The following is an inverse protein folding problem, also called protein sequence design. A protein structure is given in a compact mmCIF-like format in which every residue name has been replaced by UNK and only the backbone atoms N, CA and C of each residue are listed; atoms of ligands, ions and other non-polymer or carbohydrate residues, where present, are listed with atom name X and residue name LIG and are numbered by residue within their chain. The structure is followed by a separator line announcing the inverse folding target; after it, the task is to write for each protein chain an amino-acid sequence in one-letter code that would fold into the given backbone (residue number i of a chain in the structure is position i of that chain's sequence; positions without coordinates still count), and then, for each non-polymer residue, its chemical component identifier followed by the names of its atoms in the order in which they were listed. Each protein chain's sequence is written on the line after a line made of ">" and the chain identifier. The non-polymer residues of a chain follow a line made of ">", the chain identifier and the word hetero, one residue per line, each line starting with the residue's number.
data_IF_494382302489
#
_entry.id   IF_494382302489
#
_cell.length_a   1.000
_cell.length_b   1.000
_cell.length_c   1.000
_cell.angle_alpha   90.00
_cell.angle_beta   90.00
_cell.angle_gamma   90.00
#
_symmetry.space_group_name_H-M   'P 1'
#
loop_
_entity.id
_entity.type
_entity.pdbx_description
1 polymer ?
#
# COMPACT_ATOMS: atom_id res chain seq x y z
N UNK A 1 -2.90 2.75 -23.20
CA UNK A 1 -1.39 3.12 -22.78
C UNK A 1 -0.81 3.21 -22.35
N UNK A 2 0.41 3.43 -21.99
CA UNK A 2 1.23 3.23 -20.19
C UNK A 2 2.21 4.25 -20.21
N UNK A 3 2.11 5.32 -19.02
CA UNK A 3 2.86 5.95 -18.72
C UNK A 3 3.67 5.82 -17.31
N UNK A 4 4.37 6.04 -17.50
CA UNK A 4 6.07 5.75 -16.32
C UNK A 4 5.49 6.54 -15.24
N UNK A 5 6.03 6.25 -14.03
CA UNK A 5 5.86 7.06 -12.86
C UNK A 5 6.05 8.43 -12.92
N UNK A 6 5.10 8.99 -12.44
CA UNK A 6 5.18 10.75 -12.32
C UNK A 6 4.49 11.27 -10.82
N UNK A 7 5.05 11.93 -10.26
CA UNK A 7 4.51 12.29 -8.84
C UNK A 7 2.44 12.49 -9.04
N UNK A 8 1.86 12.27 -8.35
CA UNK A 8 0.50 12.89 -8.54
C UNK A 8 0.43 14.08 -8.45
N UNK A 9 -0.17 15.19 -9.61
CA UNK A 9 -0.31 16.38 -9.43
C UNK A 9 -0.05 16.79 -10.84
N UNK A 10 0.15 17.97 -10.81
CA UNK A 10 0.96 18.36 -12.33
C UNK A 10 1.79 18.27 -13.14
N UNK A 11 3.00 17.19 -12.81
CA UNK A 11 4.00 16.42 -13.39
C UNK A 11 3.07 15.21 -13.98
N UNK A 12 1.91 13.98 -13.13
CA UNK A 12 1.80 13.15 -14.41
C UNK A 12 0.53 13.99 -15.13
N UNK A 13 -0.56 14.99 -14.73
CA UNK A 13 -0.99 15.22 -15.20
C UNK A 13 -0.32 16.03 -16.78
N UNK A 14 0.91 16.72 -16.97
CA UNK A 14 1.35 17.05 -17.90
C UNK A 14 2.06 15.86 -18.80
N UNK A 15 2.31 14.61 -18.21
CA UNK A 15 2.85 13.62 -18.61
C UNK A 15 1.88 12.86 -19.68
N UNK A 16 0.64 13.06 -19.24
CA UNK A 16 -0.55 11.99 -19.64
C UNK A 16 -1.58 12.91 -20.84
N UNK A 17 -0.63 14.11 -20.37
CA UNK A 17 -1.66 15.09 -22.19
C UNK A 17 -0.94 15.22 -22.70
N UNK A 18 0.94 15.12 -23.00
CA UNK A 18 1.44 15.15 -23.76
C UNK A 18 1.65 13.81 -24.75
N UNK A 19 1.35 12.40 -24.09
CA UNK A 19 0.86 11.16 -24.86
C UNK A 19 -0.58 11.16 -25.87
N UNK A 20 -1.62 11.55 -24.59
CA UNK A 20 -2.88 11.57 -25.97
C UNK A 20 -2.91 12.39 -27.10
N UNK A 21 -1.94 13.49 -26.64
CA UNK A 21 -1.81 14.10 -28.15
C UNK A 21 -1.45 13.56 -29.30
N UNK A 22 -1.01 12.10 -29.26
CA UNK A 22 -0.24 11.60 -30.02
C UNK A 22 -1.10 9.96 -30.39
N UNK A 23 -2.02 9.83 -29.15
CA UNK A 23 -3.78 9.13 -29.72
C UNK A 23 -4.33 9.28 -28.80
N UNK A 24 -5.31 10.13 -29.95
CA UNK A 24 -6.86 11.58 -29.31
C UNK A 24 -7.77 10.07 -28.86
N UNK A 25 -7.69 9.06 -29.34
CA UNK A 25 -8.99 8.19 -29.16
C UNK A 25 -8.71 7.29 -28.11
N UNK A 26 -7.39 7.23 -27.18
CA UNK A 26 -6.84 6.51 -25.95
C UNK A 26 -7.97 6.55 -25.41
N UNK A 27 -8.92 5.33 -25.17
CA UNK A 27 -9.79 4.61 -23.77
C UNK A 27 -9.03 4.60 -22.57
N UNK A 28 -8.02 4.11 -22.60
CA UNK A 28 -7.27 3.56 -21.15
C UNK A 28 -6.21 4.19 -21.27
N UNK A 29 -5.46 4.95 -20.24
CA UNK A 29 -3.97 5.30 -19.52
C UNK A 29 -3.75 4.25 -18.59
N UNK A 30 -2.45 3.70 -18.51
CA UNK A 30 -2.16 2.61 -17.24
C UNK A 30 -0.78 3.76 -16.73
N UNK A 31 -1.60 4.07 -15.27
CA UNK A 31 -0.13 4.93 -14.82
C UNK A 31 0.69 3.97 -13.91
N UNK A 32 1.74 4.03 -14.15
CA UNK A 32 2.98 3.18 -13.18
C UNK A 32 2.69 3.43 -11.83
N UNK A 33 2.88 2.79 -11.13
CA UNK A 33 2.82 3.11 -9.43
C UNK A 33 1.73 3.64 -9.49
N UNK A 34 0.35 3.40 -10.03
CA UNK A 34 -0.52 4.60 -10.19
C UNK A 34 -2.03 3.64 -9.89
N UNK A 35 -2.10 3.43 -10.86
CA UNK A 35 -3.65 3.00 -10.73
C UNK A 35 -3.97 2.99 -12.95
N UNK A 36 -5.37 3.22 -13.25
CA UNK A 36 -5.09 3.48 -14.44
C UNK A 36 -6.26 4.73 -14.67
N UNK A 37 -6.48 5.19 -16.04
CA UNK A 37 -7.48 6.77 -16.26
C UNK A 37 -8.11 6.08 -17.01
N UNK A 38 -9.51 5.91 -17.45
CA UNK A 38 -10.57 5.44 -18.43
C UNK A 38 -11.04 6.78 -18.89
N UNK A 39 -10.99 6.91 -20.11
CA UNK A 39 -12.08 8.23 -20.63
C UNK A 39 -12.76 7.26 -22.01
N UNK A 40 -14.53 8.27 -22.06
CA UNK A 40 -15.52 7.54 -22.64
C UNK A 40 -16.45 8.51 -22.72
N UNK A 41 -17.13 8.62 -23.64
CA UNK A 41 -18.02 9.75 -24.09
C UNK A 41 -19.49 9.69 -22.63
N UNK A 42 -19.56 9.01 -22.13
CA UNK A 42 -20.84 8.84 -21.13
C UNK A 42 -20.31 7.99 -20.32
N UNK A 43 -20.78 8.07 -18.69
CA UNK A 43 -20.68 7.11 -18.00
C UNK A 43 -21.04 5.38 -18.34
N UNK A 44 -21.37 4.81 -19.19
CA UNK A 44 -21.76 3.48 -19.65
C UNK A 44 -21.17 3.06 -20.72
N UNK A 45 -20.23 3.52 -21.28
CA UNK A 45 -18.95 3.42 -22.00
C UNK A 45 -17.60 3.47 -21.22
N UNK A 46 -17.66 4.08 -20.27
CA UNK A 46 -16.37 4.15 -18.94
C UNK A 46 -17.01 2.78 -18.52
N UNK A 47 -17.86 2.65 -17.45
CA UNK A 47 -17.97 1.11 -16.74
C UNK A 47 -18.11 -0.07 -17.67
N UNK A 48 -18.15 0.21 -19.13
CA UNK A 48 -18.29 -1.18 -20.29
C UNK A 48 -17.02 -1.12 -19.95
N UNK A 49 -15.52 -0.83 -20.33
CA UNK A 49 -14.30 -0.52 -20.24
C UNK A 49 -13.67 -1.06 -19.20
N UNK A 50 -14.37 -0.18 -18.12
CA UNK A 50 -14.12 -0.92 -16.56
C UNK A 50 -14.02 -1.95 -16.22
N UNK A 51 -15.31 -2.99 -16.70
CA UNK A 51 -15.61 -4.47 -16.42
C UNK A 51 -14.83 -4.94 -17.21
N UNK A 52 -14.40 -4.80 -18.58
CA UNK A 52 -13.38 -5.65 -19.39
C UNK A 52 -11.95 -5.75 -18.81
N UNK A 53 -11.78 -4.54 -18.43
CA UNK A 53 -10.26 -4.59 -17.97
C UNK A 53 -10.55 -5.22 -16.49
N UNK A 54 -11.08 -5.12 -15.23
CA UNK A 54 -11.14 -6.11 -14.71
C UNK A 54 -11.70 -7.48 -14.91
N UNK A 55 -12.29 -7.79 -15.90
CA UNK A 55 -12.53 -9.72 -16.25
C UNK A 55 -10.80 -9.94 -17.18
N UNK A 56 -10.24 -8.93 -17.65
CA UNK A 56 -9.01 -9.38 -18.06
C UNK A 56 -7.91 -9.38 -17.60
N UNK A 57 -7.94 -8.70 -16.36
CA UNK A 57 -7.18 -8.63 -15.78
C UNK A 57 -6.80 -9.11 -14.30
N UNK A 58 -7.80 -9.89 -13.87
CA UNK A 58 -8.06 -11.07 -12.88
C UNK A 58 -6.97 -12.09 -12.69
N UNK A 59 -6.60 -11.98 -11.74
CA UNK A 59 -5.25 -12.65 -11.28
C UNK A 59 -5.85 -13.97 -10.34
N UNK A 60 -5.24 -15.21 -10.00
CA UNK A 60 -5.67 -15.92 -8.92
C UNK A 60 -5.05 -15.34 -7.82
N UNK A 61 -5.64 -16.03 -6.91
CA UNK A 61 -4.89 -15.48 -5.15
C UNK A 61 -3.44 -16.67 -5.31
N UNK A 62 -3.11 -16.81 -5.45
CA UNK A 62 -1.43 -17.82 -5.02
C UNK A 62 -1.14 -17.95 -3.74
N UNK A 63 -1.60 -16.94 -2.92
CA UNK A 63 -0.86 -16.86 -1.38
C UNK A 63 -1.83 -17.63 -0.86
N UNK A 64 -1.18 -18.96 0.20
CA UNK A 64 -1.79 -19.76 0.75
C UNK A 64 -1.93 -18.78 2.27
N UNK A 65 -2.99 -18.94 2.70
CA UNK A 65 -3.27 -18.53 4.18
C UNK A 65 -2.53 -19.25 5.79
N UNK A 66 -1.93 -18.63 6.46
CA UNK A 66 -1.09 -18.79 7.36
C UNK A 66 -1.69 -19.16 8.75
N UNK A 67 -2.11 -20.17 9.18
CA UNK A 67 -2.65 -19.88 10.70
C UNK A 67 -1.35 -19.13 11.78
N UNK A 68 -2.57 -18.60 12.70
CA UNK A 68 -1.74 -17.60 13.61
C UNK A 68 -1.05 -19.17 14.88
N UNK A 69 0.08 -18.64 15.34
CA UNK A 69 0.49 -19.26 16.63
C UNK A 69 0.53 -18.99 17.66
N UNK A 70 -0.16 -17.90 18.13
CA UNK A 70 -0.43 -17.34 19.11
C UNK A 70 -0.16 -15.76 19.21
N UNK A 71 -0.63 -15.01 19.73
CA UNK A 71 -0.23 -13.73 19.73
C UNK A 71 1.03 -12.99 20.64
N UNK A 72 2.12 -13.60 21.18
CA UNK A 72 3.15 -13.31 22.00
C UNK A 72 3.67 -11.71 22.15
N UNK A 73 3.78 -10.55 21.35
CA UNK A 73 3.56 -9.69 21.30
C UNK A 73 2.36 -8.46 21.89
N UNK A 74 1.22 -9.20 21.96
CA UNK A 74 0.08 -8.52 22.09
C UNK A 74 -0.08 -8.18 23.67
N UNK A 75 0.30 -8.95 24.62
CA UNK A 75 0.56 -8.02 25.86
C UNK A 75 1.89 -6.68 26.09
N UNK A 76 2.88 -7.32 25.34
CA UNK A 76 3.96 -5.99 25.67
C UNK A 76 3.29 -4.65 24.31
N UNK A 77 2.88 -4.95 23.11
CA UNK A 77 2.13 -3.92 22.43
C UNK A 77 1.50 -2.90 22.82
N UNK A 78 0.28 -3.77 23.71
CA UNK A 78 -0.72 -3.49 24.27
C UNK A 78 -0.37 -2.19 25.44
N UNK A 79 0.27 -2.51 25.98
CA UNK A 79 0.97 -1.60 27.23
C UNK A 79 1.71 -0.70 26.87
N UNK A 80 1.95 -0.43 25.51
CA UNK A 80 2.55 0.33 24.51
C UNK A 80 2.14 1.08 23.74
N UNK A 81 0.66 1.32 23.89
CA UNK A 81 -0.24 1.58 22.92
C UNK A 81 -0.25 1.11 21.62
N UNK A 82 -0.42 -0.19 21.29
CA UNK A 82 -1.24 -0.58 19.75
C UNK A 82 -1.99 -1.85 20.65
N UNK A 83 -3.19 -1.89 19.36
CA UNK A 83 -3.76 -3.61 19.88
C UNK A 83 -3.46 -4.40 18.74
N UNK A 84 -4.02 -5.31 18.79
CA UNK A 84 -4.22 -6.15 17.77
C UNK A 84 -5.07 -5.78 16.65
N UNK A 85 -4.35 -6.13 15.46
CA UNK A 85 -5.30 -6.08 14.08
C UNK A 85 -6.66 -6.87 14.10
N UNK A 86 -7.99 -6.85 14.30
CA UNK A 86 -8.65 -7.72 14.27
C UNK A 86 -9.00 -8.05 12.81
N UNK A 87 -8.59 -7.52 11.46
CA UNK A 87 -8.69 -8.42 10.04
C UNK A 87 -7.86 -9.23 10.07
N UNK A 88 -8.49 -10.70 10.27
CA UNK A 88 -7.92 -11.96 9.60
C UNK A 88 -6.99 -11.73 8.26
N UNK A 89 -7.32 -11.50 7.05
CA UNK A 89 -6.80 -11.00 5.98
C UNK A 89 -5.39 -9.69 6.23
N UNK A 90 -5.78 -9.13 6.82
CA UNK A 90 -4.64 -8.07 7.27
C UNK A 90 -3.45 -8.76 7.85
N UNK A 91 -3.63 -9.23 8.73
CA UNK A 91 -2.53 -10.69 9.73
C UNK A 91 -1.69 -11.85 8.80
N UNK A 92 -2.60 -11.62 7.30
CA UNK A 92 -1.78 -12.14 6.77
C UNK A 92 -0.50 -11.94 6.50
N UNK A 93 -0.27 -10.08 6.32
CA UNK A 93 0.61 -9.43 5.82
C UNK A 93 2.01 -10.24 6.86
N UNK A 94 1.71 -10.16 8.36
CA UNK A 94 2.56 -10.59 8.64
C UNK A 94 2.84 -12.19 9.07
N UNK A 95 1.61 -12.74 9.13
CA UNK A 95 2.06 -14.44 9.23
C UNK A 95 2.85 -15.08 8.12
N UNK A 96 2.38 -14.97 7.16
CA UNK A 96 2.76 -15.46 5.60
C UNK A 96 4.00 -14.92 5.07
N UNK A 97 4.83 -15.99 5.33
CA UNK A 97 6.12 -15.48 4.96
C UNK A 97 6.74 -15.11 3.47
N UNK A 98 5.80 -15.15 2.95
CA UNK A 98 6.22 -14.42 1.67
C UNK A 98 5.73 -13.08 1.44
N UNK A 99 4.32 -12.51 1.70
CA UNK A 99 3.78 -11.30 2.48
C UNK A 99 4.94 -10.33 3.03
N UNK A 100 5.11 -11.03 4.33
CA UNK A 100 6.15 -10.47 5.21
C UNK A 100 7.51 -10.34 4.82
N UNK A 101 8.27 -10.86 3.53
CA UNK A 101 9.22 -10.55 3.11
C UNK A 101 8.68 -9.35 2.21
N UNK A 102 7.66 -9.42 1.42
CA UNK A 102 7.01 -8.10 0.97
C UNK A 102 7.28 -7.21 1.10
N UNK A 103 6.79 -6.72 2.38
CA UNK A 103 7.09 -5.91 3.43
C UNK A 103 8.48 -5.17 3.58
N UNK A 104 9.12 -5.64 3.65
CA UNK A 104 10.61 -5.32 4.05
C UNK A 104 11.28 -4.57 3.04
N UNK A 105 11.20 -5.47 1.69
CA UNK A 105 11.50 -5.01 0.43
C UNK A 105 10.69 -3.94 -0.61
N UNK A 106 9.52 -4.24 -0.50
CA UNK A 106 8.31 -3.47 -1.58
C UNK A 106 7.41 -2.81 -0.87
N UNK A 107 7.77 -1.98 0.19
CA UNK A 107 6.14 -1.70 0.63
C UNK A 107 6.35 -0.40 -0.35
N UNK A 108 6.91 0.53 -0.89
CA UNK A 108 6.31 1.67 -1.56
C UNK A 108 5.58 1.62 -2.65
N UNK A 109 4.71 0.67 -3.25
CA UNK A 109 4.48 0.65 -4.01
C UNK A 109 3.61 1.27 -5.32
N UNK A 110 2.59 2.64 -4.43
CA UNK A 110 1.88 3.58 -4.83
C UNK A 110 2.18 4.66 -4.19
N UNK A 111 1.55 5.79 -4.08
CA UNK A 111 1.92 7.31 -3.87
C UNK A 111 1.16 7.46 -2.72
N UNK A 112 -0.39 7.16 -2.43
CA UNK A 112 -1.55 7.07 -1.23
C UNK A 112 -1.08 5.95 -0.26
N UNK A 113 -0.97 4.98 -0.12
CA UNK A 113 -0.17 4.24 1.04
C UNK A 113 0.98 4.29 1.80
N UNK A 114 1.91 5.67 0.85
CA UNK A 114 3.28 6.10 0.98
C UNK A 114 3.39 7.30 1.97
N UNK A 115 1.90 8.16 1.59
CA UNK A 115 1.32 9.33 2.30
C UNK A 115 0.75 8.62 3.68
N UNK A 116 -0.33 7.89 3.64
CA UNK A 116 -0.90 8.04 4.51
C UNK A 116 -0.38 6.26 5.75
N UNK A 117 0.70 5.83 5.40
CA UNK A 117 1.00 4.82 6.32
C UNK A 117 2.61 5.28 6.41
N UNK A 118 2.84 6.00 5.53
CA UNK A 118 4.68 6.42 5.47
C UNK A 118 5.47 5.57 4.85
N UNK A 119 6.77 6.17 4.82
CA UNK A 119 7.80 5.61 3.61
C UNK A 119 8.17 4.18 3.78
N UNK A 120 7.72 3.37 4.80
CA UNK A 120 8.66 1.99 4.65
C UNK A 120 7.58 1.60 6.33
N UNK A 121 7.19 -0.38 5.93
CA UNK A 121 6.91 -1.01 6.62
C UNK A 121 7.79 -1.17 8.18
N UNK A 122 6.43 -1.23 9.49
CA UNK A 122 7.61 -1.34 10.77
C UNK A 122 7.03 -2.87 11.11
N UNK A 123 8.50 -3.63 10.58
CA UNK A 123 8.34 -4.81 11.01
C UNK A 123 9.37 -5.20 12.10
N UNK A 124 8.76 -6.19 13.17
CA UNK A 124 9.50 -6.81 13.94
C UNK A 124 9.65 -8.21 13.90
N UNK A 125 10.77 -8.61 14.22
CA UNK A 125 11.32 -10.08 14.36
C UNK A 125 10.58 -10.83 15.26
N UNK A 126 10.36 -11.95 15.38
CA UNK A 126 9.62 -12.68 16.90
C UNK A 126 10.79 -12.54 18.07
N UNK A 127 11.80 -11.82 17.55
CA UNK A 127 12.88 -12.34 18.38
C UNK A 127 12.72 -10.81 18.99
N UNK A 128 12.37 -9.85 18.63
CA UNK A 128 12.24 -7.93 18.57
C UNK A 128 12.53 -8.38 20.39
N UNK A 129 13.31 -7.30 20.89
CA UNK A 129 13.49 -6.88 21.95
C UNK A 129 12.68 -5.55 22.77
N UNK A 130 12.50 -5.89 23.79
CA UNK A 130 11.64 -4.35 24.58
C UNK A 130 12.23 -3.39 24.42
N UNK A 131 13.50 -3.15 24.09
CA UNK A 131 13.95 -1.96 23.81
C UNK A 131 13.86 -1.50 21.93
N UNK A 132 13.99 -2.72 21.06
CA UNK A 132 13.25 -2.17 19.58
C UNK A 132 12.02 -2.09 19.66
N UNK A 133 10.99 -2.70 20.18
CA UNK A 133 9.58 -2.64 20.22
C UNK A 133 9.65 -1.39 20.45
N UNK A 134 9.92 -0.61 21.84
CA UNK A 134 9.68 0.97 22.19
C UNK A 134 9.92 1.97 21.11
N UNK A 135 11.79 1.52 19.97
CA UNK A 135 12.01 2.13 19.58
C UNK A 135 10.74 2.23 18.11
N UNK A 136 10.48 0.83 17.74
CA UNK A 136 9.37 1.15 16.76
C UNK A 136 8.15 1.78 16.96
N UNK A 137 7.19 1.60 18.05
CA UNK A 137 6.60 2.18 18.92
C UNK A 137 6.83 3.69 18.83
N UNK A 138 7.88 4.77 19.27
CA UNK A 138 8.25 5.66 19.22
C UNK A 138 8.26 6.71 17.67
N UNK A 139 8.44 5.88 17.02
CA UNK A 139 8.06 6.11 15.24
C UNK A 139 6.65 6.49 14.88
N UNK A 140 6.15 6.05 15.19
CA UNK A 140 4.68 6.17 15.47
C UNK A 140 3.82 6.23 14.59
N UNK A 141 4.49 4.70 13.57
CA UNK A 141 3.45 4.10 12.90
C UNK A 141 2.08 4.00 13.01
N UNK A 142 1.16 3.85 12.20
CA UNK A 142 -0.16 3.21 12.37
C UNK A 142 0.16 2.02 12.51
N UNK A 143 0.36 1.55 11.78
CA UNK A 143 0.61 -0.03 11.45
C UNK A 143 1.90 -0.83 11.91
N UNK A 144 2.18 -1.61 13.32
CA UNK A 144 3.34 -2.67 13.66
C UNK A 144 3.08 -3.68 13.11
N UNK A 145 4.20 -4.90 12.05
CA UNK A 145 3.96 -6.06 11.42
C UNK A 145 4.87 -6.83 12.30
N UNK A 146 4.14 -7.87 13.25
CA UNK A 146 5.06 -8.43 14.06
C UNK A 146 5.28 -10.13 13.68
N UNK A 147 6.60 -10.59 12.47
CA UNK A 147 6.45 -11.59 12.19
C UNK A 147 6.40 -12.67 13.13
N UNK A 148 5.39 -13.57 11.90
CA UNK A 148 4.99 -15.01 12.59
C UNK A 148 3.51 -14.57 13.99
N UNK A 149 3.60 -13.37 14.38
CA UNK A 149 2.30 -12.65 15.21
C UNK A 149 0.94 -12.51 15.11
N UNK A 150 1.39 -11.39 13.55
CA UNK A 150 0.23 -10.93 13.65
C UNK A 150 0.54 -9.24 12.76
N UNK A 151 -0.73 -8.54 12.80
CA UNK A 151 -0.60 -6.90 12.50
C UNK A 151 -0.97 -6.43 14.03
N UNK A 152 -0.66 -5.33 14.04
CA UNK A 152 -0.59 -5.10 15.39
C UNK A 152 -1.21 -2.59 14.87
N UNK A 153 -2.19 -2.21 15.36
CA UNK A 153 -2.38 -1.11 14.80
C UNK A 153 -2.71 0.24 16.14
N UNK A 154 -2.35 1.52 16.32
CA UNK A 154 -3.00 2.56 17.13
C UNK A 154 -4.51 2.88 16.97
N UNK A 155 -4.88 2.82 18.14
CA UNK A 155 -6.62 3.08 18.67
C UNK A 155 -7.05 4.21 17.77
N UNK A 156 -6.44 4.82 17.58
CA UNK A 156 -6.57 6.15 16.44
C UNK A 156 -6.55 5.99 14.40
N UNK A 157 -6.24 4.89 14.84
CA UNK A 157 -5.88 4.38 12.99
C UNK A 157 -7.44 4.67 12.10
N UNK A 158 -7.32 5.77 11.47
CA UNK A 158 -8.05 6.25 10.21
C UNK A 158 -8.58 5.06 9.51
N UNK A 159 -9.74 5.40 8.55
CA UNK A 159 -10.72 4.63 8.07
C UNK A 159 -10.06 4.83 6.56
N UNK A 160 -8.77 5.87 6.33
CA UNK A 160 -8.22 5.72 5.02
C UNK A 160 -6.79 5.01 5.19
N UNK A 161 -6.19 5.15 6.64
CA UNK A 161 -5.21 4.60 6.65
C UNK A 161 -5.71 2.67 6.41
N UNK A 162 -6.82 2.50 7.21
CA UNK A 162 -6.65 0.96 7.51
C UNK A 162 -7.48 0.98 5.60
N UNK A 163 -8.05 1.48 4.70
CA UNK A 163 -8.69 1.02 3.59
C UNK A 163 -6.85 0.94 2.30
N UNK A 164 -6.11 2.34 3.04
CA UNK A 164 -4.55 1.89 2.12
C UNK A 164 -3.87 0.88 2.43
N UNK A 165 -3.95 0.21 3.79
CA UNK A 165 -3.32 -0.93 4.07
C UNK A 165 -3.83 -2.16 3.56
N UNK A 166 -5.02 -2.03 3.63
CA UNK A 166 -6.39 -2.94 2.25
C UNK A 166 -6.01 -2.97 1.17
N UNK A 167 -5.68 -1.84 0.84
CA UNK A 167 -5.27 -1.83 -0.44
C UNK A 167 -4.11 -2.25 -1.22
N UNK A 168 -2.95 -2.30 -0.17
CA UNK A 168 -1.55 -2.85 -0.50
C UNK A 168 -1.93 -4.10 -0.04
N UNK A 169 -2.35 -5.00 0.96
CA UNK A 169 -2.88 -6.36 0.85
C UNK A 169 -3.28 -6.95 -0.04
N UNK A 170 -4.36 -6.05 -0.82
CA UNK A 170 -5.04 -7.13 -2.01
C UNK A 170 -4.24 -6.94 -3.17
N UNK A 171 -3.08 -6.15 -3.18
CA UNK A 171 -2.14 -6.12 -4.45
C UNK A 171 -1.11 -7.01 -4.05
N UNK A 172 -0.81 -7.54 -3.00
CA UNK A 172 0.24 -8.18 -2.37
C UNK A 172 -0.21 -9.72 -2.80
N UNK A 173 -1.54 -10.55 -1.95
CA UNK A 173 -1.99 -11.51 -2.36
C UNK A 173 -2.13 -12.19 -3.22
N UNK A 174 -2.38 -11.23 -4.80
CA UNK A 174 -2.39 -11.83 -5.84
C UNK A 174 -0.87 -11.75 -6.83
N UNK A 175 0.27 -11.76 -6.66
CA UNK A 175 0.90 -11.60 -6.91
C UNK A 175 2.01 -12.92 -6.69
N UNK A 176 2.57 -13.42 -7.62
CA UNK A 176 3.29 -14.99 -7.93
C UNK A 176 4.80 -14.36 -6.74
N UNK A 177 4.86 -15.08 -5.73
CA UNK A 177 6.49 -14.97 -5.13
C UNK A 177 7.88 -14.60 -5.97
N UNK A 178 7.71 -15.41 -7.04
CA UNK A 178 9.27 -14.81 -8.03
C UNK A 178 8.60 -13.99 -9.06
N UNK A 179 7.57 -12.85 -8.52
CA UNK A 179 7.81 -11.76 -9.22
C UNK A 179 8.34 -10.51 -8.63
N UNK A 180 9.43 -10.06 -9.17
CA UNK A 180 9.86 -8.70 -9.00
C UNK A 180 9.18 -7.26 -9.05
N UNK A 181 8.20 -6.46 -7.88
CA UNK A 181 7.65 -5.28 -7.68
C UNK A 181 9.22 -3.87 -7.92
N UNK A 182 8.35 -3.31 -9.34
CA UNK A 182 9.01 -1.84 -9.40
C UNK A 182 8.45 -1.35 -8.20
N UNK A 183 9.52 -0.76 -6.87
CA UNK A 183 8.88 0.51 -5.92
C UNK A 183 9.63 1.77 -6.32
N UNK A 184 8.48 2.81 -5.60
CA UNK A 184 8.93 4.15 -5.77
C UNK A 184 10.32 4.09 -4.73
N UNK A 185 11.57 5.19 -5.63
CA UNK A 185 12.88 5.40 -5.22
C UNK A 185 12.67 6.30 -4.06
N UNK A 186 13.87 6.37 -3.16
CA UNK A 186 13.72 6.89 -2.05
C UNK A 186 13.71 8.69 -2.42
N UNK A 187 13.97 9.08 -3.65
CA UNK A 187 13.92 10.43 -4.22
C UNK A 187 12.52 10.77 -4.54
N UNK A 188 11.58 9.74 -4.97
CA UNK A 188 10.32 9.91 -5.60
C UNK A 188 9.32 9.50 -3.96
N UNK A 189 9.66 8.95 -2.68
CA UNK A 189 9.05 9.17 -1.21
C UNK A 189 9.63 10.19 -0.76
N UNK A 190 10.16 10.66 -0.78
CA UNK A 190 11.07 12.18 -0.04
C UNK A 190 10.20 13.09 -1.25
N UNK A 191 10.02 13.32 -2.04
CA UNK A 191 8.63 14.33 -2.70
C UNK A 191 7.78 14.46 -2.32
N UNK A 192 7.14 12.87 -2.08
CA UNK A 192 5.81 12.96 -1.84
C UNK A 192 5.58 13.56 -0.33
N UNK A 193 6.05 13.07 0.25
CA UNK A 193 6.22 13.47 2.01
C UNK A 193 6.47 14.90 2.30
N UNK A 194 7.19 15.63 1.74
CA UNK A 194 8.04 16.62 2.23
C UNK A 194 7.33 18.33 1.40
N UNK A 195 6.03 17.45 0.16
CA UNK A 195 5.55 18.76 -0.01
C UNK A 195 4.26 19.75 0.04
N UNK A 196 3.75 20.34 -0.03
CA UNK A 196 2.78 21.64 0.32
C UNK A 196 1.58 21.02 0.60
N UNK A 197 0.78 20.68 -0.33
CA UNK A 197 -0.38 19.96 -0.13
C UNK A 197 -0.90 18.76 0.99
N UNK A 198 0.16 17.62 1.07
CA UNK A 198 0.34 17.47 1.85
C UNK A 198 0.75 17.62 3.06
N UNK A 199 1.53 18.48 3.30
CA UNK A 199 1.20 19.61 4.54
C UNK A 199 -0.11 19.69 4.82
N UNK A 200 -0.76 20.23 4.10
CA UNK A 200 -1.98 21.30 3.51
C UNK A 200 -2.99 20.43 4.40
N UNK A 201 -2.69 18.75 3.87
CA UNK A 201 -3.78 17.37 4.15
C UNK A 201 -3.91 17.55 5.20
N UNK A 202 -2.73 17.16 5.98
CA UNK A 202 -2.12 17.15 7.19
C UNK A 202 -2.90 18.01 8.22
N UNK A 203 -2.98 19.10 7.68
CA UNK A 203 -3.97 20.03 8.71
C UNK A 203 -4.90 20.18 8.75
N UNK A 204 -5.59 19.60 7.70
CA UNK A 204 -6.91 19.52 7.69
C UNK A 204 -7.77 18.46 7.58
N UNK A 205 -7.12 17.20 7.91
CA UNK A 205 -7.26 15.76 8.19
C UNK A 205 -8.16 15.66 9.83
#
# INVERSE_FOLDING_TARGET
>A
MYIDYFKPGADLATAVFQQIKHVPDVEVVFLKNHGAVIGGDDVESVDRILRLLISALQTAVPVEITQPHGRRCAAVLSTLGYEACGDDSLNQLALAESLCRRLRTEWALVPDHVVFLGPMARVLEPSASLNEMRKVVNEGAPFIFVEGDGVYQKPDVTSAQLAQLRCYYDVLIRLSEHVRLCTLSAEEIADLLDWDAEKYRQKNA
#
